data_IF_412788222114
#
_entry.id   IF_412788222114
#
_cell.length_a   1.000
_cell.length_b   1.000
_cell.length_c   1.000
_cell.angle_alpha   90.00
_cell.angle_beta   90.00
_cell.angle_gamma   90.00
#
_symmetry.space_group_name_H-M   'P 1'
#
loop_
_entity.id
_entity.type
_entity.pdbx_description
1 polymer ?
#
# COMPACT_ATOMS: atom_id res chain seq x y z
N UNK A 1 -0.35 -7.09 34.71
CA UNK A 1 0.63 -6.84 33.84
C UNK A 1 0.39 -7.86 32.76
N UNK A 2 -0.34 -7.46 31.42
CA UNK A 2 -0.32 -8.02 30.19
C UNK A 2 0.30 -7.73 29.14
N UNK A 3 1.11 -8.14 28.48
CA UNK A 3 1.75 -7.38 27.61
C UNK A 3 0.89 -7.66 26.27
N UNK A 4 0.60 -6.68 25.99
CA UNK A 4 -0.60 -6.47 24.82
C UNK A 4 0.66 -6.42 23.52
N UNK A 5 1.10 -7.98 23.26
CA UNK A 5 2.33 -8.15 22.02
C UNK A 5 1.75 -7.37 21.28
N UNK A 6 2.92 -5.59 21.15
CA UNK A 6 2.67 -4.71 19.59
C UNK A 6 2.09 -5.69 18.52
N UNK A 7 1.09 -5.50 18.13
CA UNK A 7 0.27 -5.73 17.29
C UNK A 7 1.58 -5.65 15.77
N UNK A 8 1.98 -6.41 15.16
CA UNK A 8 2.95 -6.83 14.55
C UNK A 8 2.20 -5.76 13.11
N UNK A 9 2.94 -3.95 12.88
CA UNK A 9 2.32 -3.32 12.18
C UNK A 9 2.98 -3.66 10.98
N UNK A 10 2.20 -4.53 9.80
CA UNK A 10 2.64 -4.47 8.40
C UNK A 10 2.84 -3.44 7.29
N UNK A 11 3.39 -3.80 6.70
CA UNK A 11 3.56 -2.62 5.83
C UNK A 11 3.98 -3.11 4.37
N UNK A 12 3.45 -2.40 3.03
CA UNK A 12 3.50 -3.04 1.64
C UNK A 12 4.00 -1.56 0.87
N UNK A 13 5.04 -1.57 -0.08
CA UNK A 13 5.45 -0.18 -0.83
C UNK A 13 4.60 -0.58 -2.22
N UNK A 14 4.06 0.38 -2.76
CA UNK A 14 3.37 0.46 -3.86
C UNK A 14 4.23 0.87 -4.68
N UNK A 15 4.58 0.78 -5.81
CA UNK A 15 5.61 0.41 -7.11
C UNK A 15 5.01 0.75 -8.68
N UNK A 16 5.47 1.68 -8.94
CA UNK A 16 5.10 2.07 -10.50
C UNK A 16 6.35 1.74 -11.32
N UNK A 17 6.21 1.12 -12.46
CA UNK A 17 7.55 0.08 -13.02
C UNK A 17 6.78 0.76 -14.64
N UNK A 18 7.01 2.04 -15.12
CA UNK A 18 7.10 2.54 -16.39
C UNK A 18 7.58 1.36 -17.45
N UNK A 19 8.70 0.64 -17.57
CA UNK A 19 8.96 -0.16 -18.77
C UNK A 19 9.37 -1.44 -17.81
N UNK A 20 8.78 -2.30 -17.73
CA UNK A 20 9.16 -3.80 -17.52
C UNK A 20 10.53 -4.24 -18.07
N UNK A 21 11.29 -3.58 -19.04
CA UNK A 21 12.16 -4.38 -19.68
C UNK A 21 13.42 -3.58 -19.61
N UNK A 22 13.10 -1.90 -18.84
CA UNK A 22 14.42 -1.34 -18.30
C UNK A 22 14.80 -1.43 -16.16
N UNK A 23 14.09 -2.10 -16.17
CA UNK A 23 13.82 -2.59 -14.86
C UNK A 23 13.49 -0.70 -13.77
N UNK A 24 13.01 -0.26 -14.74
CA UNK A 24 13.03 1.12 -13.77
C UNK A 24 11.63 1.39 -12.65
N UNK A 25 12.41 1.56 -11.70
CA UNK A 25 10.99 1.66 -10.79
C UNK A 25 10.74 3.11 -9.70
N UNK A 26 9.34 2.99 -9.55
CA UNK A 26 9.31 4.22 -8.16
C UNK A 26 8.19 4.03 -7.46
N UNK A 27 8.81 4.38 -6.21
CA UNK A 27 7.76 3.99 -4.83
C UNK A 27 6.73 5.14 -4.97
N UNK A 28 5.46 4.72 -5.44
CA UNK A 28 4.26 6.24 -5.75
C UNK A 28 3.66 6.06 -4.18
N UNK A 29 3.73 4.78 -2.92
CA UNK A 29 2.74 4.89 -2.31
C UNK A 29 3.15 3.52 -0.96
N UNK A 30 2.46 4.02 -0.33
CA UNK A 30 2.96 2.31 0.86
C UNK A 30 1.21 2.45 1.55
N UNK A 31 1.23 1.50 1.85
CA UNK A 31 -0.32 0.48 2.75
C UNK A 31 0.27 -0.10 3.57
N UNK A 32 0.10 0.60 5.04
CA UNK A 32 0.53 0.15 6.51
C UNK A 32 -0.71 -0.25 6.95
N UNK A 33 -0.88 -1.70 7.79
CA UNK A 33 -1.93 -2.48 7.88
C UNK A 33 -1.49 -3.61 9.48
N UNK A 34 -2.77 -3.39 9.70
CA UNK A 34 -2.75 -4.41 10.98
C UNK A 34 -4.20 -5.41 11.24
N UNK A 35 -4.52 -6.11 11.77
CA UNK A 35 -5.66 -6.85 11.84
C UNK A 35 -7.30 -6.55 11.88
N UNK A 36 -6.69 -4.57 12.09
CA UNK A 36 -8.23 -3.86 12.75
C UNK A 36 -8.06 -2.84 11.85
N UNK A 37 -7.08 -2.09 11.34
CA UNK A 37 -6.76 -0.98 10.65
C UNK A 37 -5.83 -1.02 9.35
N UNK A 38 -6.31 -0.79 7.71
CA UNK A 38 -5.45 -0.39 6.85
C UNK A 38 -5.38 1.04 6.60
N UNK A 39 -4.46 1.69 6.41
CA UNK A 39 -3.90 3.16 6.16
C UNK A 39 -3.19 3.04 4.73
N UNK A 40 -3.91 4.30 3.68
CA UNK A 40 -3.01 4.17 2.50
C UNK A 40 -2.54 5.78 2.34
N UNK A 41 -1.13 5.82 1.63
CA UNK A 41 -0.92 6.84 1.67
C UNK A 41 -0.19 7.09 -0.02
N UNK A 42 -0.52 8.06 -0.72
CA UNK A 42 0.21 8.33 -1.89
C UNK A 42 1.44 9.29 -2.02
N UNK A 43 2.46 9.26 -2.46
CA UNK A 43 3.19 10.76 -3.14
C UNK A 43 2.07 11.96 -3.13
N UNK A 44 2.06 12.67 -2.87
CA UNK A 44 1.37 13.77 -3.09
C UNK A 44 1.89 15.11 -4.36
N UNK A 45 3.73 14.72 -5.11
CA UNK A 45 3.64 15.10 -5.99
C UNK A 45 4.06 13.98 -7.20
N UNK A 46 2.40 14.02 -8.05
CA UNK A 46 3.15 13.18 -9.48
C UNK A 46 3.93 13.98 -10.30
N UNK A 47 4.20 14.91 -10.05
CA UNK A 47 5.00 15.51 -10.79
C UNK A 47 6.07 14.38 -11.19
N UNK A 48 7.02 14.05 -10.00
CA UNK A 48 8.32 13.26 -10.20
C UNK A 48 7.92 11.98 -10.93
N UNK A 49 7.05 11.22 -10.89
CA UNK A 49 6.36 10.19 -11.30
C UNK A 49 5.68 10.22 -12.76
N UNK A 50 5.44 11.24 -13.07
CA UNK A 50 5.48 11.56 -14.72
C UNK A 50 7.04 11.91 -15.95
N UNK A 51 8.02 12.74 -14.77
CA UNK A 51 9.15 12.91 -15.61
C UNK A 51 9.90 11.52 -15.68
N UNK A 52 9.59 10.72 -14.42
CA UNK A 52 9.93 9.60 -14.20
C UNK A 52 9.28 8.10 -15.67
N UNK A 53 8.39 8.13 -15.82
CA UNK A 53 7.61 7.79 -16.74
C UNK A 53 7.49 8.09 -18.15
N UNK A 54 7.77 9.46 -18.43
CA UNK A 54 7.73 10.49 -19.59
C UNK A 54 6.35 10.62 -20.16
N UNK A 55 5.31 9.13 -19.62
CA UNK A 55 3.87 9.00 -19.82
C UNK A 55 2.38 9.23 -18.90
N UNK A 56 1.80 9.55 -19.60
CA UNK A 56 0.54 10.44 -19.19
C UNK A 56 0.38 9.16 -17.60
N UNK A 57 0.05 9.82 -16.72
CA UNK A 57 0.08 9.25 -15.35
C UNK A 57 -1.09 9.30 -14.60
N UNK A 58 -2.63 9.57 -15.63
CA UNK A 58 -3.97 10.21 -14.72
C UNK A 58 -4.82 8.60 -14.20
N UNK A 59 -3.99 7.73 -15.04
CA UNK A 59 -4.38 6.45 -14.56
C UNK A 59 -4.21 6.12 -12.63
N UNK A 60 -2.27 6.61 -12.51
CA UNK A 60 -2.22 6.58 -11.35
C UNK A 60 -2.90 7.21 -10.30
N UNK A 61 -3.44 8.65 -10.87
CA UNK A 61 -4.26 9.10 -10.16
C UNK A 61 -5.32 8.83 -9.30
N UNK A 62 -6.19 8.09 -10.35
CA UNK A 62 -7.70 7.26 -10.05
C UNK A 62 -7.24 5.81 -9.91
N UNK A 63 -6.46 5.26 -9.87
CA UNK A 63 -5.84 4.14 -9.50
C UNK A 63 -5.38 4.69 -7.58
N UNK A 64 -4.86 5.53 -7.21
CA UNK A 64 -4.83 6.03 -5.63
C UNK A 64 -6.17 6.54 -5.10
N UNK A 65 -6.92 6.97 -6.13
CA UNK A 65 -8.58 7.90 -5.19
C UNK A 65 -9.06 6.35 -4.84
N UNK A 66 -8.96 5.61 -5.71
CA UNK A 66 -9.67 4.43 -5.50
C UNK A 66 -9.36 3.64 -4.74
N UNK A 67 -7.93 2.96 -4.21
CA UNK A 67 -7.13 2.59 -3.06
C UNK A 67 -7.39 3.12 -2.01
N UNK A 68 -7.33 4.64 -1.65
CA UNK A 68 -7.61 5.68 -0.59
C UNK A 68 -9.41 5.76 0.01
N UNK A 69 -10.06 5.65 -0.92
CA UNK A 69 -11.50 5.02 -0.65
C UNK A 69 -11.85 3.67 -0.65
N UNK A 70 -10.68 2.94 -0.90
CA UNK A 70 -11.66 1.31 -0.32
C UNK A 70 -10.80 1.30 1.09
N UNK A 71 -9.56 1.93 1.15
CA UNK A 71 -9.10 1.50 2.65
C UNK A 71 -10.39 2.29 3.69
N UNK A 72 -11.05 3.17 3.25
CA UNK A 72 -11.90 4.02 4.50
C UNK A 72 -13.01 3.32 4.43
N UNK A 73 -13.66 1.86 3.46
CA UNK A 73 -14.75 0.75 4.22
C UNK A 73 -13.83 -0.11 5.03
N UNK A 74 -12.97 0.15 5.26
CA UNK A 74 -12.47 -0.89 6.37
C UNK A 74 -11.65 -1.93 5.78
N UNK A 75 -10.95 -3.06 6.71
CA UNK A 75 -10.37 -4.68 5.88
C UNK A 75 -11.61 -5.57 5.16
N UNK A 76 -10.86 -5.23 3.84
CA UNK A 76 -11.56 -6.47 2.91
C UNK A 76 -11.72 -8.18 3.33
N UNK A 77 -10.84 -8.01 4.36
CA UNK A 77 -10.34 -9.49 4.74
C UNK A 77 -10.75 -9.77 6.13
N UNK A 78 -11.48 -10.73 6.46
CA UNK A 78 -11.04 -10.94 7.90
C UNK A 78 -9.73 -11.45 8.96
N UNK A 79 -9.35 -10.60 10.27
CA UNK A 79 -8.13 -10.96 10.27
C UNK A 79 -8.16 -12.23 10.05
N UNK A 80 -6.73 -12.61 9.99
CA UNK A 80 -6.23 -14.07 10.11
C UNK A 80 -6.60 -14.59 11.18
N UNK A 81 -6.90 -16.24 11.51
CA UNK A 81 -6.70 -16.47 12.95
C UNK A 81 -5.13 -16.52 13.52
N UNK A 82 -5.45 -16.68 14.91
CA UNK A 82 -4.18 -16.24 15.38
C UNK A 82 -3.57 -17.73 14.65
N UNK A 83 -1.96 -17.60 14.55
CA UNK A 83 -1.14 -18.68 13.81
C UNK A 83 -1.10 -19.74 15.35
N UNK A 84 -1.92 -20.91 14.57
CA UNK A 84 -1.61 -22.01 15.51
C UNK A 84 0.02 -22.47 15.44
N UNK A 85 0.47 -22.05 16.57
CA UNK A 85 1.66 -23.01 16.97
C UNK A 85 1.77 -23.76 16.95
N UNK A 86 2.54 -25.15 16.13
CA UNK A 86 2.28 -26.44 16.01
C UNK A 86 2.60 -26.76 17.77
N UNK A 87 2.20 -28.05 17.87
CA UNK A 87 2.90 -28.61 19.53
C UNK A 87 3.65 -28.86 19.20
#
# INVERSE_FOLDING_TARGET
MCDVGAMASRYSVIQYVPNLIADERINIGVIAFNNNVVRIHFVKNSQRVRHFGMEEIDFLKDFAHRMENGAKEGLIFAPDKPDEVPK
#
